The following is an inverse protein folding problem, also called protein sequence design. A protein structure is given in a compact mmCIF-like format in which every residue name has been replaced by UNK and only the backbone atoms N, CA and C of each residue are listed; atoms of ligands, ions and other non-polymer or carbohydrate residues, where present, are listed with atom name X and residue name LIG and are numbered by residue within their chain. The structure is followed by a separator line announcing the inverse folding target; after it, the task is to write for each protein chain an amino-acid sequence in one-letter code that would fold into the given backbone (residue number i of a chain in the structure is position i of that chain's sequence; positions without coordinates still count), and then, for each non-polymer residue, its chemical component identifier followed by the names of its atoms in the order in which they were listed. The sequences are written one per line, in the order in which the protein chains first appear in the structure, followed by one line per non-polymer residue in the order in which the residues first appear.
data_IF_600383731270
#
_entry.id   IF_600383731270
#
_cell.length_a   1.000
_cell.length_b   1.000
_cell.length_c   1.000
_cell.angle_alpha   90.00
_cell.angle_beta   90.00
_cell.angle_gamma   90.00
#
_symmetry.space_group_name_H-M   'P 1'
#
loop_
_entity.id
_entity.type
_entity.pdbx_description
1 polymer ?
#
# COMPACT_ATOMS: atom_id res chain seq x y z
N UNK A 1 -40.78 -35.91 23.51
CA UNK A 1 -41.10 -34.76 24.50
C UNK A 1 -39.18 -35.18 24.79
N UNK A 2 -38.24 -35.92 25.50
CA UNK A 2 -36.70 -35.60 25.19
C UNK A 2 -36.14 -35.35 24.24
N UNK A 3 -36.58 -36.35 23.19
CA UNK A 3 -35.99 -36.03 21.45
C UNK A 3 -36.01 -33.94 20.88
N UNK A 4 -36.93 -34.01 21.45
CA UNK A 4 -36.88 -32.67 20.89
C UNK A 4 -36.08 -31.74 21.87
N UNK A 5 -36.15 -31.65 23.22
CA UNK A 5 -35.83 -31.02 23.86
C UNK A 5 -33.97 -31.16 23.72
N UNK A 6 -33.37 -32.79 22.96
CA UNK A 6 -32.31 -33.16 22.58
C UNK A 6 -31.66 -31.99 21.14
N UNK A 7 -32.47 -32.00 20.80
CA UNK A 7 -32.98 -31.40 18.95
C UNK A 7 -32.60 -29.90 19.10
N UNK A 8 -33.15 -29.77 20.20
CA UNK A 8 -33.28 -27.68 20.87
C UNK A 8 -31.56 -27.38 21.32
N UNK A 9 -31.17 -28.35 21.83
CA UNK A 9 -29.97 -27.88 22.41
C UNK A 9 -28.80 -28.00 21.31
N UNK A 10 -29.14 -29.21 20.62
CA UNK A 10 -27.93 -29.43 19.84
C UNK A 10 -28.16 -28.11 18.77
N UNK A 11 -29.32 -27.69 18.28
CA UNK A 11 -29.51 -26.42 17.38
C UNK A 11 -28.47 -24.85 18.18
N UNK A 12 -28.88 -24.91 19.48
CA UNK A 12 -28.71 -24.10 19.87
C UNK A 12 -26.56 -24.19 19.96
N UNK A 13 -26.68 -25.17 20.27
CA UNK A 13 -24.52 -25.30 20.10
C UNK A 13 -24.33 -25.22 18.96
N UNK A 14 -24.57 -25.05 17.82
CA UNK A 14 -24.63 -24.95 16.65
C UNK A 14 -24.37 -23.90 16.05
N UNK A 15 -25.58 -23.09 16.39
CA UNK A 15 -25.58 -21.43 16.30
C UNK A 15 -24.70 -20.54 17.45
N UNK A 16 -24.52 -21.40 18.44
CA UNK A 16 -23.40 -20.59 19.47
C UNK A 16 -21.78 -20.91 18.79
N UNK A 17 -21.70 -21.56 18.20
CA UNK A 17 -20.46 -22.17 17.52
C UNK A 17 -20.21 -21.53 15.91
N UNK A 18 -21.43 -21.20 15.86
CA UNK A 18 -21.15 -20.57 14.20
C UNK A 18 -20.98 -19.31 14.62
N UNK A 19 -21.84 -18.66 15.88
CA UNK A 19 -21.65 -17.09 16.40
C UNK A 19 -20.15 -16.78 16.86
N UNK A 20 -19.74 -17.69 17.29
CA UNK A 20 -18.23 -17.12 17.65
C UNK A 20 -16.87 -17.57 16.89
N UNK A 21 -17.56 -18.10 15.84
CA UNK A 21 -16.38 -18.56 14.60
C UNK A 21 -16.73 -17.46 13.89
N UNK A 22 -17.85 -16.71 13.79
CA UNK A 22 -18.11 -15.52 12.63
C UNK A 22 -17.42 -14.10 13.74
N UNK A 23 -17.75 -13.79 15.18
CA UNK A 23 -17.09 -12.99 15.60
C UNK A 23 -15.39 -12.72 15.71
N UNK A 24 -14.80 -14.40 15.63
CA UNK A 24 -13.64 -14.53 15.41
C UNK A 24 -12.91 -13.64 14.39
N UNK A 25 -13.64 -14.71 13.12
CA UNK A 25 -13.23 -13.55 11.67
C UNK A 25 -13.27 -12.20 11.50
N UNK A 26 -14.51 -11.73 11.99
CA UNK A 26 -14.63 -10.12 12.17
C UNK A 26 -13.60 -9.58 13.05
N UNK A 27 -13.26 -10.08 14.41
CA UNK A 27 -12.37 -9.45 15.31
C UNK A 27 -10.87 -9.73 14.43
N UNK A 28 -10.45 -10.71 13.72
CA UNK A 28 -9.30 -10.67 12.97
C UNK A 28 -9.04 -9.59 12.09
N UNK A 29 -10.40 -9.86 10.97
CA UNK A 29 -10.40 -8.40 10.24
C UNK A 29 -10.37 -7.17 10.56
N UNK A 30 -10.62 -6.71 11.61
CA UNK A 30 -11.06 -5.56 12.56
C UNK A 30 -9.72 -5.52 13.14
N UNK A 31 -9.08 -6.02 13.49
CA UNK A 31 -7.33 -6.16 14.01
C UNK A 31 -6.10 -5.54 12.81
N UNK A 32 -6.90 -6.59 11.70
CA UNK A 32 -6.17 -6.02 10.85
C UNK A 32 -5.75 -4.53 9.93
N UNK A 33 -7.30 -3.95 9.77
CA UNK A 33 -7.71 -2.86 9.56
C UNK A 33 -7.07 -1.75 10.68
N UNK A 34 -7.35 -2.10 11.67
CA UNK A 34 -6.64 -1.44 12.65
C UNK A 34 -4.77 -1.03 13.12
N UNK A 35 -4.35 -1.96 12.52
CA UNK A 35 -3.02 -1.97 12.39
C UNK A 35 -2.89 -1.00 10.90
N UNK A 36 -3.71 -1.59 10.11
CA UNK A 36 -3.60 -0.39 8.89
C UNK A 36 -3.25 0.85 9.02
N UNK A 37 -5.02 1.11 9.46
CA UNK A 37 -4.92 2.62 9.57
C UNK A 37 -3.82 3.27 10.81
N UNK A 38 -3.17 2.90 11.83
CA UNK A 38 -2.41 3.28 12.62
C UNK A 38 -0.77 3.01 12.14
N UNK A 39 -0.27 2.41 11.61
CA UNK A 39 0.45 2.53 10.40
C UNK A 39 0.50 3.84 9.46
N UNK A 40 -0.93 4.23 8.60
CA UNK A 40 -1.30 5.20 8.22
C UNK A 40 -1.16 6.59 8.84
N UNK A 41 -1.04 6.63 10.44
CA UNK A 41 -0.92 7.65 10.78
C UNK A 41 0.43 8.07 11.92
N UNK A 42 1.17 6.48 12.29
CA UNK A 42 2.70 6.63 12.20
C UNK A 42 3.47 7.24 11.25
N UNK A 43 3.20 6.84 10.27
CA UNK A 43 4.06 7.06 9.10
C UNK A 43 2.90 7.74 8.00
N UNK A 44 2.11 9.21 7.57
CA UNK A 44 1.51 9.33 6.73
C UNK A 44 2.03 9.81 4.96
N UNK A 45 3.10 9.79 5.43
CA UNK A 45 3.98 9.92 3.69
C UNK A 45 4.43 8.56 3.71
N UNK A 46 4.42 8.03 3.85
CA UNK A 46 5.70 6.29 4.13
C UNK A 46 7.13 6.55 4.10
N UNK A 47 7.67 7.56 4.40
CA UNK A 47 8.71 8.22 4.50
C UNK A 47 9.56 6.67 4.39
N UNK A 48 9.15 5.64 5.06
CA UNK A 48 10.38 4.42 6.20
C UNK A 48 9.98 3.37 4.95
N UNK A 49 9.34 3.85 3.24
CA UNK A 49 9.31 2.83 2.67
C UNK A 49 10.69 2.54 2.09
N UNK A 50 11.66 3.47 1.68
CA UNK A 50 12.74 3.01 1.13
C UNK A 50 13.67 3.56 2.12
N UNK A 51 14.79 2.68 2.45
CA UNK A 51 16.00 3.08 3.33
C UNK A 51 16.90 4.30 2.39
N UNK A 52 16.99 5.14 3.10
CA UNK A 52 18.39 5.98 2.77
C UNK A 52 19.57 5.76 2.48
N UNK A 53 19.95 4.60 2.41
CA UNK A 53 21.05 4.05 2.63
C UNK A 53 20.80 3.49 1.48
N UNK A 54 20.02 3.22 0.50
CA UNK A 54 20.04 2.30 -0.58
C UNK A 54 19.34 3.38 -1.76
N UNK A 55 20.62 3.55 -2.59
CA UNK A 55 20.69 3.98 -3.66
C UNK A 55 21.01 2.55 -4.30
N UNK A 56 20.27 2.55 -5.27
CA UNK A 56 21.11 1.69 -6.22
C UNK A 56 22.27 1.54 -6.90
N UNK A 57 23.11 0.80 -6.56
CA UNK A 57 24.23 0.68 -7.47
C UNK A 57 25.07 1.11 -8.83
N UNK A 58 23.63 0.93 -9.62
CA UNK A 58 23.62 1.20 -10.56
C UNK A 58 22.92 3.16 -10.84
N UNK A 59 22.54 3.00 -10.17
CA UNK A 59 22.20 5.22 -10.23
C UNK A 59 23.88 6.08 -10.48
N UNK A 60 25.05 5.29 -9.92
CA UNK A 60 26.20 5.44 -9.69
C UNK A 60 27.25 5.56 -10.67
N UNK A 61 26.70 4.51 -11.65
CA UNK A 61 27.36 4.83 -13.07
C UNK A 61 27.22 6.06 -13.79
N UNK A 62 27.98 7.19 -13.65
CA UNK A 62 28.35 8.03 -14.38
C UNK A 62 27.83 8.35 -15.94
N UNK A 63 27.46 7.12 -16.67
CA UNK A 63 27.28 7.22 -18.28
C UNK A 63 25.63 6.56 -18.47
N UNK A 64 24.98 6.59 -17.53
CA UNK A 64 23.36 6.24 -17.34
C UNK A 64 22.57 7.45 -17.22
N UNK A 65 21.57 7.84 -18.12
CA UNK A 65 20.57 8.57 -17.48
C UNK A 65 19.88 7.72 -16.40
N UNK A 66 19.20 8.58 -15.47
CA UNK A 66 18.94 8.27 -13.95
C UNK A 66 17.05 8.41 -14.20
N UNK A 67 16.27 7.44 -14.46
CA UNK A 67 14.80 7.67 -14.53
C UNK A 67 14.17 6.74 -12.93
N UNK A 68 12.92 7.89 -12.93
CA UNK A 68 12.57 7.39 -11.54
C UNK A 68 11.11 7.69 -12.12
N UNK A 69 10.53 6.18 -11.86
CA UNK A 69 9.16 6.10 -11.25
C UNK A 69 8.30 6.78 -10.19
N UNK A 70 7.78 7.28 -10.02
CA UNK A 70 6.85 7.92 -8.84
C UNK A 70 5.69 8.45 -8.98
N UNK A 71 5.11 8.11 -7.80
CA UNK A 71 3.63 7.86 -7.53
C UNK A 71 3.57 6.93 -6.14
N UNK A 72 2.20 6.57 -7.06
CA UNK A 72 1.08 5.38 -6.31
C UNK A 72 1.17 4.01 -6.42
N UNK A 73 0.14 2.72 -6.37
CA UNK A 73 0.91 1.83 -6.58
C UNK A 73 0.83 1.44 -8.28
N UNK A 74 0.17 2.70 -9.15
CA UNK A 74 0.23 2.06 -10.17
C UNK A 74 2.52 2.17 -10.81
N UNK A 75 2.50 3.47 -10.36
CA UNK A 75 4.19 3.91 -10.59
C UNK A 75 4.85 2.21 -10.14
N UNK A 76 4.37 1.84 -8.88
CA UNK A 76 5.26 0.63 -8.05
C UNK A 76 4.88 -0.15 -9.14
N UNK A 77 4.33 -0.69 -9.57
CA UNK A 77 3.87 -2.03 -10.64
C UNK A 77 4.39 -1.45 -12.52
N UNK A 78 5.26 -0.19 -12.52
CA UNK A 78 6.32 0.12 -13.28
C UNK A 78 7.03 -1.05 -13.65
N UNK A 79 7.00 -2.06 -14.93
CA UNK A 79 8.35 -2.86 -15.41
C UNK A 79 9.08 -1.89 -16.22
N UNK A 80 10.53 -2.37 -15.37
CA UNK A 80 11.95 -1.76 -15.82
C UNK A 80 12.02 -2.33 -17.47
N UNK A 81 12.26 -1.63 -18.53
CA UNK A 81 12.30 -1.70 -19.58
C UNK A 81 13.89 -2.67 -19.69
N UNK A 82 14.21 -3.43 -20.13
CA UNK A 82 15.33 -4.68 -20.32
C UNK A 82 16.32 -4.56 -21.78
N UNK A 83 15.85 -3.58 -22.37
CA UNK A 83 16.38 -3.01 -23.74
C UNK A 83 17.17 -1.74 -23.59
N UNK A 84 16.77 -1.13 -22.67
CA UNK A 84 17.38 0.67 -22.56
C UNK A 84 18.38 0.40 -21.35
N UNK A 85 19.66 0.39 -22.22
CA UNK A 85 20.91 0.15 -21.10
C UNK A 85 21.61 1.49 -21.12
N UNK A 86 21.10 2.80 -21.88
CA UNK A 86 21.51 3.86 -21.60
C UNK A 86 21.29 4.26 -20.67
N UNK A 87 19.79 4.01 -19.53
CA UNK A 87 19.20 4.25 -18.38
C UNK A 87 19.20 3.64 -17.44
N UNK A 88 19.21 4.09 -16.03
CA UNK A 88 18.93 3.40 -15.06
C UNK A 88 17.47 3.78 -14.34
N UNK A 89 16.52 2.77 -14.15
CA UNK A 89 15.47 2.67 -13.38
C UNK A 89 15.45 3.09 -11.96
N UNK A 90 14.70 3.85 -11.57
CA UNK A 90 14.51 3.39 -9.86
C UNK A 90 12.71 3.60 -9.60
N UNK A 91 12.32 2.85 -8.41
CA UNK A 91 10.43 2.77 -8.41
C UNK A 91 10.74 3.01 -7.10
N UNK A 92 9.98 4.31 -7.07
CA UNK A 92 9.24 5.39 -5.76
C UNK A 92 7.72 5.20 -5.96
N UNK A 93 7.43 4.38 -6.29
CA UNK A 93 5.81 3.94 -6.18
C UNK A 93 5.67 3.73 -4.85
N UNK A 94 4.46 3.82 -4.15
CA UNK A 94 4.18 3.42 -2.88
C UNK A 94 2.61 3.08 -2.95
N UNK A 95 2.15 2.12 -2.78
CA UNK A 95 0.69 1.49 -2.62
C UNK A 95 -0.32 2.19 -2.04
N UNK A 96 -1.49 2.79 -1.84
CA UNK A 96 -2.48 3.52 -1.26
C UNK A 96 -2.37 5.00 -1.26
N UNK A 97 -1.42 5.63 -1.88
CA UNK A 97 -1.10 6.66 -1.84
C UNK A 97 -1.91 7.44 -2.79
N UNK A 98 -2.42 8.86 -1.73
CA UNK A 98 -2.90 10.08 -2.87
C UNK A 98 -2.20 11.03 -2.94
N UNK A 99 -2.74 11.82 -4.15
CA UNK A 99 -1.83 13.05 -4.80
C UNK A 99 -0.81 14.02 -3.57
N UNK A 100 -1.35 14.21 -2.73
CA UNK A 100 -1.34 14.58 -1.61
C UNK A 100 -0.20 13.96 -0.68
N UNK A 101 -0.08 12.75 -0.27
CA UNK A 101 1.03 11.85 0.04
C UNK A 101 1.57 11.82 -0.68
N UNK A 102 2.10 11.48 -2.50
CA UNK A 102 3.25 11.40 -3.44
C UNK A 102 3.76 13.01 -3.22
N UNK A 103 2.86 14.17 -3.11
CA UNK A 103 3.80 15.66 -3.19
C UNK A 103 4.61 15.62 -2.04
N UNK A 104 3.78 15.43 -0.70
CA UNK A 104 4.56 15.10 0.64
C UNK A 104 5.78 14.83 0.79
N UNK A 105 6.01 13.78 -0.24
CA UNK A 105 7.12 12.85 0.27
C UNK A 105 8.26 13.01 -1.43
N UNK A 106 8.21 14.19 -2.04
CA UNK A 106 8.80 14.73 -3.14
C UNK A 106 9.98 14.74 -2.80
N UNK A 107 10.85 15.35 -1.79
CA UNK A 107 11.97 15.93 -1.26
C UNK A 107 12.76 14.74 -0.81
N UNK A 108 12.07 13.94 -0.33
CA UNK A 108 12.80 13.05 0.67
C UNK A 108 13.12 11.89 -0.30
N UNK A 109 12.23 11.59 -1.10
CA UNK A 109 11.88 10.54 -1.91
C UNK A 109 12.89 10.53 -3.22
N UNK A 110 12.92 11.46 -4.01
CA UNK A 110 12.93 12.24 -5.55
C UNK A 110 14.34 12.88 -5.53
N UNK A 111 14.62 13.50 -4.62
CA UNK A 111 15.76 14.88 -4.43
C UNK A 111 17.27 14.58 -4.30
N UNK A 112 17.27 12.82 -3.62
CA UNK A 112 18.88 12.69 -3.19
C UNK A 112 18.94 11.91 -4.55
N UNK A 113 17.70 11.57 -5.78
CA UNK A 113 18.29 10.36 -6.22
C UNK A 113 18.54 11.27 -7.66
N UNK A 114 18.68 12.78 -7.52
CA UNK A 114 18.93 13.57 -8.89
C UNK A 114 18.30 13.04 -10.36
N UNK A 115 17.20 12.44 -10.24
CA UNK A 115 17.13 12.14 -11.88
C UNK A 115 16.84 13.19 -12.87
N UNK A 116 17.27 12.48 -14.06
CA UNK A 116 17.03 13.33 -15.34
C UNK A 116 15.66 13.06 -15.67
N UNK A 117 14.98 12.43 -15.64
CA UNK A 117 13.76 12.04 -15.74
C UNK A 117 12.79 10.98 -15.09
N UNK A 118 11.39 11.71 -14.76
CA UNK A 118 10.96 11.80 -13.39
C UNK A 118 9.42 11.34 -14.40
N UNK A 119 9.35 10.36 -13.96
CA UNK A 119 7.67 9.72 -14.78
C UNK A 119 6.80 9.45 -13.36
N UNK A 120 5.90 10.21 -13.28
CA UNK A 120 4.45 10.38 -12.01
C UNK A 120 3.35 9.71 -12.66
N UNK A 121 3.07 9.15 -11.80
CA UNK A 121 1.39 7.99 -11.62
C UNK A 121 0.96 8.33 -10.73
N UNK A 122 -0.08 8.67 -10.59
CA UNK A 122 -0.76 9.49 -9.53
C UNK A 122 -2.79 9.52 -9.62
N UNK A 123 -3.07 9.93 -8.47
CA UNK A 123 -4.53 10.09 -8.90
C UNK A 123 -5.87 9.31 -8.86
N UNK A 124 -5.40 7.74 -8.64
CA UNK A 124 -6.49 6.75 -8.87
C UNK A 124 -7.13 7.01 -7.22
N UNK A 125 -6.02 6.53 -6.32
CA UNK A 125 -6.83 6.84 -5.04
C UNK A 125 -7.56 8.26 -4.72
N UNK A 126 -7.16 9.44 -4.93
CA UNK A 126 -8.44 10.42 -4.44
C UNK A 126 -9.13 10.73 -5.09
N UNK A 127 -9.24 9.84 -6.64
CA UNK A 127 -10.50 9.41 -7.24
C UNK A 127 -11.56 8.60 -5.98
N UNK A 128 -11.38 7.84 -5.77
CA UNK A 128 -11.81 6.94 -4.60
C UNK A 128 -11.98 6.99 -3.71
N UNK A 129 -11.36 8.06 -3.32
CA UNK A 129 -11.94 8.61 -1.63
C UNK A 129 -12.93 9.71 -1.83
N UNK A 130 -13.16 10.56 -2.95
CA UNK A 130 -14.36 11.80 -3.51
C UNK A 130 -15.42 10.56 -2.64
N UNK A 131 -16.04 9.50 -3.42
CA UNK A 131 -17.57 9.39 -3.30
C UNK A 131 -17.12 8.90 -1.12
N UNK A 132 -16.73 8.12 -0.40
CA UNK A 132 -16.14 8.22 0.98
C UNK A 132 -16.54 9.48 1.88
N UNK A 133 -16.21 10.49 1.01
CA UNK A 133 -16.21 11.82 1.62
C UNK A 133 -17.24 12.92 0.83
N UNK A 134 -18.68 12.91 0.73
CA UNK A 134 -19.01 13.63 0.19
C UNK A 134 -19.36 15.07 0.41
N UNK A 135 -19.00 16.53 -0.12
CA UNK A 135 -19.26 17.74 0.45
C UNK A 135 -20.32 17.95 0.67
#
# INVERSE_FOLDING_TARGET
MPKQKRLFRLTLYIALVVSLAFNSLLFLQARDYYLLLNQTNLDPLGLRAFSADSLPDDIAAAAKKNVVFFGDLRAEMWLVPANLKDFSFVNRGISTQTLAQVLGRFDEHLLPLHPDIIIVQVRINDLKTIPLFPE
#
